data_IF_120105591987
#
_entry.id   IF_120105591987
#
_cell.length_a   1.000
_cell.length_b   1.000
_cell.length_c   1.000
_cell.angle_alpha   90.00
_cell.angle_beta   90.00
_cell.angle_gamma   90.00
#
_symmetry.space_group_name_H-M   'P 1'
#
loop_
_entity.id
_entity.type
_entity.pdbx_description
1 polymer ?
#
# COMPACT_ATOMS: atom_id res chain seq x y z
N UNK A 1 6.63 -8.22 50.82
CA UNK A 1 5.46 -7.76 49.22
C UNK A 1 5.34 -8.74 49.07
N UNK A 2 3.51 -9.08 49.35
CA UNK A 2 3.01 -10.64 48.80
C UNK A 2 2.66 -11.12 47.13
N UNK A 3 2.58 -11.84 47.16
CA UNK A 3 2.23 -12.91 45.99
C UNK A 3 1.71 -12.35 44.67
N UNK A 4 0.24 -11.52 45.25
CA UNK A 4 -0.35 -10.96 44.62
C UNK A 4 -0.25 -9.31 44.17
N UNK A 5 0.53 -8.78 44.95
CA UNK A 5 1.28 -6.89 44.79
C UNK A 5 2.40 -7.39 44.04
N UNK A 6 3.07 -8.59 43.75
CA UNK A 6 3.95 -9.23 42.55
C UNK A 6 2.81 -9.15 41.32
N UNK A 7 2.15 -10.08 41.31
CA UNK A 7 1.13 -10.54 40.38
C UNK A 7 0.66 -8.80 39.61
N UNK A 8 0.12 -8.04 40.49
CA UNK A 8 -0.35 -6.77 39.85
C UNK A 8 0.84 -5.68 39.30
N UNK A 9 1.77 -6.10 39.85
CA UNK A 9 2.74 -5.34 39.22
C UNK A 9 3.59 -5.62 37.79
N UNK A 10 3.12 -7.40 38.12
CA UNK A 10 3.58 -7.85 36.41
C UNK A 10 2.89 -7.17 35.01
N UNK A 11 1.14 -7.30 35.72
CA UNK A 11 -0.10 -7.15 34.68
C UNK A 11 0.25 -5.60 34.75
N UNK A 12 0.90 -4.70 35.28
CA UNK A 12 0.67 -3.03 34.53
C UNK A 12 1.76 -2.76 33.36
N UNK A 13 2.80 -3.70 33.43
CA UNK A 13 3.27 -3.58 32.40
C UNK A 13 3.49 -3.97 30.66
N UNK A 14 2.71 -4.98 30.61
CA UNK A 14 2.07 -5.35 29.77
C UNK A 14 0.65 -4.71 28.74
N UNK A 15 0.86 -4.12 27.49
CA UNK A 15 -0.05 -3.61 26.79
C UNK A 15 -1.07 -4.82 26.67
N UNK A 16 -2.25 -4.45 26.48
CA UNK A 16 -2.81 -5.47 26.23
C UNK A 16 -3.44 -5.07 24.73
N UNK A 17 -3.43 -4.72 24.34
CA UNK A 17 -3.69 -4.20 23.21
C UNK A 17 -2.29 -3.24 21.72
N UNK A 18 -2.24 -3.35 20.82
CA UNK A 18 -1.16 -2.85 20.09
C UNK A 18 -1.80 -1.04 19.96
N UNK A 19 -1.10 0.00 19.72
CA UNK A 19 -1.30 1.14 19.68
C UNK A 19 -1.01 1.47 18.22
N UNK A 20 -2.59 1.60 17.23
CA UNK A 20 -2.40 2.11 15.42
C UNK A 20 -2.85 3.90 16.13
N UNK A 21 -2.05 4.49 15.27
CA UNK A 21 -2.42 5.43 15.04
C UNK A 21 -2.73 5.97 13.20
N UNK A 22 -3.52 6.53 12.99
CA UNK A 22 -3.59 7.23 11.61
C UNK A 22 -3.76 8.46 11.28
N UNK A 23 -3.05 9.18 10.83
CA UNK A 23 -2.55 10.68 10.04
C UNK A 23 -3.48 10.85 9.21
N UNK A 24 -4.45 11.44 8.95
CA UNK A 24 -4.97 12.43 8.21
C UNK A 24 -4.39 13.89 7.49
N UNK A 25 -3.16 13.97 6.00
CA UNK A 25 -2.68 14.94 6.17
C UNK A 25 -2.85 15.26 5.06
N UNK A 26 -3.36 17.47 5.06
CA UNK A 26 -3.83 17.78 4.24
C UNK A 26 -4.98 17.81 4.04
N UNK A 27 -6.04 18.39 2.74
CA UNK A 27 -7.29 17.84 2.81
C UNK A 27 -7.65 16.79 2.27
N UNK A 28 -6.84 16.15 1.21
CA UNK A 28 -7.55 14.48 0.51
C UNK A 28 -7.31 13.48 2.17
N UNK A 29 -6.20 14.24 2.94
CA UNK A 29 -5.92 13.14 3.48
C UNK A 29 -6.97 13.02 4.99
N UNK A 30 -7.59 14.59 5.35
CA UNK A 30 -8.49 15.16 6.13
C UNK A 30 -10.02 14.23 6.05
N UNK A 31 -10.25 14.26 4.54
CA UNK A 31 -11.45 13.86 4.12
C UNK A 31 -11.27 12.29 4.45
N UNK A 32 -10.39 11.40 3.62
CA UNK A 32 -10.31 10.08 3.82
C UNK A 32 -10.35 9.75 5.55
N UNK A 33 -10.03 10.56 5.99
CA UNK A 33 -10.18 10.32 8.08
C UNK A 33 -11.18 10.52 8.10
N UNK A 34 -11.92 11.67 8.03
CA UNK A 34 -13.40 11.84 8.31
C UNK A 34 -14.36 10.59 8.16
N UNK A 35 -14.06 10.37 6.61
CA UNK A 35 -14.74 9.19 6.36
C UNK A 35 -14.06 7.63 7.08
N UNK A 36 -13.30 7.48 7.61
CA UNK A 36 -12.98 6.32 8.68
C UNK A 36 -13.55 6.21 9.78
N UNK A 37 -13.32 7.71 9.92
CA UNK A 37 -13.99 7.97 11.70
C UNK A 37 -15.84 7.72 11.13
N UNK A 38 -16.31 7.68 10.42
CA UNK A 38 -18.04 7.75 9.96
C UNK A 38 -18.21 6.71 9.75
N UNK A 39 -17.31 5.58 9.50
CA UNK A 39 -17.54 3.70 9.43
C UNK A 39 -17.04 3.39 10.59
N UNK A 40 -16.64 4.11 11.68
CA UNK A 40 -16.86 3.66 13.22
C UNK A 40 -15.61 2.34 13.07
N UNK A 41 -14.55 2.70 12.64
CA UNK A 41 -13.46 1.87 12.49
C UNK A 41 -12.70 1.95 13.97
N UNK A 42 -12.61 0.66 14.59
CA UNK A 42 -12.22 0.73 16.42
C UNK A 42 -10.64 0.37 16.45
N UNK A 43 -10.75 0.72 17.67
CA UNK A 43 -8.84 -0.11 18.01
C UNK A 43 -7.98 0.50 17.28
N UNK A 44 -8.36 2.64 17.53
CA UNK A 44 -7.02 3.50 16.63
C UNK A 44 -7.19 4.22 16.90
N UNK A 45 -6.27 5.17 16.96
CA UNK A 45 -6.01 6.59 16.97
C UNK A 45 -6.30 7.73 15.99
N UNK A 46 -6.92 8.51 16.45
CA UNK A 46 -7.33 9.41 14.67
C UNK A 46 -6.42 10.69 15.00
N UNK A 47 -5.60 11.13 13.99
CA UNK A 47 -5.10 12.89 13.99
C UNK A 47 -5.27 13.46 12.53
N UNK A 48 -5.20 14.58 12.56
CA UNK A 48 -6.09 14.83 11.48
C UNK A 48 -4.61 16.32 11.04
N UNK A 49 -4.15 16.59 10.63
CA UNK A 49 -2.93 17.40 10.40
C UNK A 49 -2.99 18.29 8.77
N UNK A 50 -2.93 19.24 9.48
CA UNK A 50 -3.28 20.81 8.40
C UNK A 50 -2.19 21.84 8.04
N UNK A 51 -1.86 22.21 6.82
CA UNK A 51 -1.54 24.35 7.14
C UNK A 51 -2.97 24.75 6.82
N UNK A 52 -3.73 24.83 6.68
CA UNK A 52 -5.19 24.99 6.77
C UNK A 52 -6.05 24.78 7.85
N UNK A 53 -6.31 25.48 8.50
CA UNK A 53 -7.11 25.65 10.18
C UNK A 53 -8.63 25.60 9.95
N UNK A 54 -9.17 26.25 8.54
CA UNK A 54 -10.33 25.86 8.64
C UNK A 54 -10.91 24.15 7.98
N UNK A 55 -9.86 23.73 6.90
CA UNK A 55 -10.06 22.22 7.09
C UNK A 55 -10.18 21.57 8.10
N UNK A 56 -9.22 21.95 9.06
CA UNK A 56 -9.12 21.20 10.28
C UNK A 56 -10.17 21.42 11.43
N UNK A 57 -10.51 22.53 11.51
CA UNK A 57 -12.06 22.75 12.21
C UNK A 57 -13.01 21.70 11.65
N UNK A 58 -13.64 21.85 10.45
CA UNK A 58 -13.90 20.82 10.20
C UNK A 58 -13.67 19.44 9.76
N UNK A 59 -12.76 19.06 10.37
CA UNK A 59 -12.35 17.85 10.48
C UNK A 59 -12.74 16.94 12.06
N UNK A 60 -13.46 15.40 11.72
CA UNK A 60 -14.26 14.62 12.61
C UNK A 60 -12.91 14.25 14.05
N UNK A 61 -11.81 13.90 13.36
CA UNK A 61 -10.83 13.65 14.28
C UNK A 61 -10.95 14.18 15.54
N UNK A 62 -10.64 13.77 16.70
CA UNK A 62 -10.42 14.13 17.63
C UNK A 62 -9.31 14.70 18.43
N UNK A 63 -8.48 14.27 17.53
CA UNK A 63 -6.61 15.24 17.48
C UNK A 63 -6.26 15.81 16.51
N UNK A 64 -5.94 17.31 16.60
CA UNK A 64 -5.87 18.02 15.58
C UNK A 64 -4.52 18.83 15.50
N UNK A 65 -3.72 19.06 14.63
CA UNK A 65 -2.70 19.56 14.23
C UNK A 65 -2.61 20.77 13.67
N UNK A 66 -2.36 21.38 13.67
CA UNK A 66 -2.63 22.80 12.78
C UNK A 66 -0.62 22.72 12.27
N UNK A 67 -0.35 22.27 11.38
CA UNK A 67 1.10 22.18 10.88
C UNK A 67 1.48 23.24 10.40
N UNK A 68 2.52 23.87 10.87
CA UNK A 68 3.46 25.31 10.46
C UNK A 68 2.57 26.73 10.93
N UNK A 69 2.33 26.72 12.46
CA UNK A 69 1.48 27.68 12.63
C UNK A 69 2.18 28.86 12.70
N UNK A 70 3.47 29.15 12.94
CA UNK A 70 3.46 30.56 12.10
C UNK A 70 4.29 30.75 10.55
N UNK A 71 4.65 29.95 10.22
CA UNK A 71 4.69 29.79 8.43
C UNK A 71 3.43 29.94 7.95
N UNK A 72 2.44 29.47 7.94
CA UNK A 72 1.37 29.27 7.19
C UNK A 72 0.54 30.24 7.88
N UNK A 73 0.17 30.49 8.94
CA UNK A 73 -1.35 30.99 9.81
C UNK A 73 -2.54 30.49 9.66
N UNK A 74 -2.15 29.18 9.53
CA UNK A 74 -3.31 28.52 9.41
C UNK A 74 -3.89 29.34 7.59
N UNK A 75 -3.56 29.19 7.02
CA UNK A 75 -3.92 29.66 5.33
C UNK A 75 -3.69 28.85 4.39
N UNK A 76 -3.29 27.55 5.12
CA UNK A 76 -3.09 26.59 4.01
C UNK A 76 -1.53 26.39 3.47
N UNK A 77 -0.97 25.80 2.71
CA UNK A 77 0.32 25.42 1.94
C UNK A 77 0.20 26.23 0.54
N UNK A 78 -0.89 26.98 -0.08
CA UNK A 78 -0.60 27.42 -1.28
C UNK A 78 -0.31 26.44 -2.41
N UNK A 79 -0.48 25.13 -2.02
CA UNK A 79 -0.12 24.23 -3.57
C UNK A 79 1.28 23.86 -3.33
N UNK A 80 1.97 24.37 -2.52
CA UNK A 80 4.12 24.39 -2.54
C UNK A 80 4.19 23.32 -1.65
N UNK A 81 4.78 21.55 -1.95
CA UNK A 81 5.37 20.84 -1.54
C UNK A 81 6.07 21.60 -0.21
N UNK A 82 6.88 22.26 -0.79
CA UNK A 82 8.06 22.63 0.11
C UNK A 82 7.49 23.35 1.68
N UNK A 83 6.54 24.24 1.11
CA UNK A 83 5.69 24.91 2.26
C UNK A 83 5.19 24.04 3.31
N UNK A 84 4.85 22.90 2.76
CA UNK A 84 4.30 21.70 3.44
C UNK A 84 4.86 20.81 4.23
N UNK A 85 6.30 20.54 3.75
CA UNK A 85 7.60 20.16 4.26
C UNK A 85 7.64 20.86 5.59
N UNK A 86 8.65 22.00 5.27
CA UNK A 86 8.83 23.41 6.42
C UNK A 86 7.74 23.50 7.27
N UNK A 87 5.93 23.58 7.31
CA UNK A 87 5.25 23.58 8.06
C UNK A 87 5.28 22.16 9.09
N UNK A 88 5.23 20.66 8.48
CA UNK A 88 5.57 19.82 9.26
C UNK A 88 6.86 19.87 10.06
N UNK A 89 8.15 19.96 9.57
CA UNK A 89 9.03 20.26 10.35
C UNK A 89 8.92 21.44 11.73
N UNK A 90 8.25 22.64 11.36
CA UNK A 90 7.71 23.40 12.18
C UNK A 90 7.19 22.99 13.58
N UNK A 91 6.34 21.87 13.33
CA UNK A 91 5.31 21.12 13.96
C UNK A 91 6.14 19.89 14.46
N UNK A 92 6.83 19.43 14.46
CA UNK A 92 7.74 17.92 14.53
C UNK A 92 7.63 17.59 16.01
N UNK A 93 7.64 18.13 17.18
CA UNK A 93 7.56 18.04 18.37
C UNK A 93 6.41 17.69 18.90
N UNK A 94 5.09 18.57 17.96
CA UNK A 94 3.50 17.87 17.99
C UNK A 94 3.17 16.59 17.44
N UNK A 95 3.81 16.68 16.56
CA UNK A 95 3.93 15.43 15.79
C UNK A 95 3.89 13.94 16.22
N UNK A 96 5.39 14.22 17.18
CA UNK A 96 5.97 12.95 17.81
C UNK A 96 5.40 12.77 18.97
N UNK A 97 4.78 13.86 19.55
CA UNK A 97 3.69 13.53 21.07
C UNK A 97 2.92 12.52 20.45
N UNK A 98 2.18 12.43 19.46
CA UNK A 98 1.08 12.01 19.38
C UNK A 98 1.15 10.59 18.83
N UNK A 99 2.48 10.57 18.19
CA UNK A 99 2.49 9.04 17.79
C UNK A 99 3.69 8.52 18.72
N UNK A 100 3.86 8.69 19.80
CA UNK A 100 4.94 8.53 20.65
C UNK A 100 3.86 7.34 21.22
N UNK A 101 4.66 6.09 21.58
CA UNK A 101 4.15 4.76 21.99
C UNK A 101 3.49 3.89 21.04
N UNK A 102 3.17 4.44 19.75
CA UNK A 102 2.77 4.01 18.91
C UNK A 102 3.10 2.51 18.13
N UNK A 103 2.50 0.92 18.10
CA UNK A 103 3.20 0.02 17.31
C UNK A 103 3.21 0.55 15.62
N UNK A 104 2.36 0.94 15.05
CA UNK A 104 2.19 0.80 14.01
C UNK A 104 1.22 2.56 13.56
N UNK A 105 2.01 3.30 12.22
CA UNK A 105 1.43 4.47 11.89
C UNK A 105 0.75 4.34 11.04
N UNK A 106 -0.40 4.91 10.19
CA UNK A 106 -0.73 5.27 9.24
C UNK A 106 -0.66 6.50 8.70
N UNK A 107 -0.60 7.02 7.36
CA UNK A 107 0.06 8.12 7.33
C UNK A 107 -1.22 8.31 5.51
N UNK A 108 -2.16 8.88 5.70
CA UNK A 108 -3.05 8.89 4.65
C UNK A 108 -3.10 9.89 4.07
N UNK A 109 -2.71 10.61 2.95
CA UNK A 109 -2.89 11.73 1.70
C UNK A 109 -2.53 11.50 0.42
N UNK A 110 -3.65 13.07 0.35
CA UNK A 110 -3.78 12.78 -1.67
C UNK A 110 -2.65 13.86 -1.96
N UNK A 111 -1.58 13.29 -3.01
CA UNK A 111 -0.85 13.51 -3.39
C UNK A 111 -1.03 14.36 -4.24
N UNK A 112 -0.35 15.73 -4.86
CA UNK A 112 -0.33 16.73 -6.06
C UNK A 112 -0.32 18.39 -5.18
N UNK A 113 -1.02 18.14 -4.03
CA UNK A 113 -1.14 18.84 -3.03
C UNK A 113 0.03 20.07 -2.77
N UNK A 114 0.29 20.83 -1.81
CA UNK A 114 1.52 21.40 -0.72
C UNK A 114 1.12 20.25 0.35
N UNK A 115 0.41 20.48 1.02
CA UNK A 115 0.42 20.17 2.67
C UNK A 115 0.41 18.38 2.59
N UNK A 116 -0.60 17.73 2.11
CA UNK A 116 -0.35 16.36 1.59
C UNK A 116 1.47 15.93 1.47
N UNK A 117 1.04 16.46 -0.03
CA UNK A 117 2.52 15.61 -0.63
C UNK A 117 4.04 16.11 0.31
N UNK A 118 3.89 17.67 0.99
CA UNK A 118 5.18 17.77 1.96
C UNK A 118 5.44 17.14 3.32
N UNK A 119 4.48 17.44 3.68
CA UNK A 119 4.24 17.03 5.15
C UNK A 119 4.52 15.08 5.47
N UNK A 120 3.75 14.18 4.48
CA UNK A 120 3.36 12.96 4.63
C UNK A 120 5.00 12.58 4.68
N UNK A 121 5.60 12.87 4.29
CA UNK A 121 7.05 12.52 4.02
C UNK A 121 7.97 12.54 5.50
N UNK A 122 7.64 13.84 5.93
CA UNK A 122 8.52 14.04 7.48
C UNK A 122 7.69 13.54 8.75
N UNK A 123 6.21 13.47 8.48
CA UNK A 123 5.21 12.85 9.48
C UNK A 123 5.88 11.13 9.63
N UNK A 124 6.21 10.58 8.13
CA UNK A 124 6.53 9.24 8.29
C UNK A 124 8.49 9.50 8.60
N UNK A 125 8.75 10.00 8.00
CA UNK A 125 10.63 9.54 8.49
C UNK A 125 10.44 9.88 10.31
N UNK A 126 9.77 10.89 10.95
CA UNK A 126 9.66 10.95 12.33
C UNK A 126 8.84 9.92 13.08
N UNK A 127 7.96 9.10 12.62
CA UNK A 127 7.50 7.59 13.24
C UNK A 127 8.61 6.42 12.47
N UNK A 128 9.65 6.69 11.84
CA UNK A 128 10.08 5.27 11.08
C UNK A 128 11.73 5.42 12.41
N UNK A 129 11.66 6.77 12.24
CA UNK A 129 12.74 6.98 13.51
C UNK A 129 12.84 6.54 14.98
N UNK A 130 11.46 6.86 15.10
CA UNK A 130 11.05 5.70 16.41
C UNK A 130 11.14 4.21 16.27
N UNK A 131 10.63 3.95 14.91
CA UNK A 131 10.99 2.43 15.46
C UNK A 131 9.44 2.14 15.01
N UNK A 132 8.27 2.94 14.72
CA UNK A 132 7.22 2.60 14.29
C UNK A 132 7.21 1.57 13.62
N UNK A 133 5.94 1.01 13.37
CA UNK A 133 5.53 0.21 11.76
C UNK A 133 4.92 1.68 10.80
N UNK A 134 5.29 2.02 9.69
CA UNK A 134 4.69 3.27 9.42
C UNK A 134 4.38 2.38 7.84
N UNK A 135 3.08 2.84 7.01
CA UNK A 135 2.23 2.48 5.87
C UNK A 135 1.44 3.39 5.37
N UNK A 136 1.99 3.65 4.24
CA UNK A 136 1.73 5.06 3.77
C UNK A 136 0.42 4.94 2.88
N UNK A 137 -0.73 5.66 2.73
CA UNK A 137 -1.86 4.84 2.00
C UNK A 137 -2.63 6.17 1.36
N UNK A 138 -1.63 6.52 -0.02
CA UNK A 138 -1.96 7.59 -0.78
C UNK A 138 -2.53 7.43 -2.08
N UNK A 139 -3.36 8.72 -2.33
CA UNK A 139 -3.72 8.95 -3.56
C UNK A 139 -3.39 9.47 -4.68
N UNK A 140 -3.16 9.42 -6.00
CA UNK A 140 -2.89 10.00 -7.18
C UNK A 140 -3.92 11.07 -7.43
N UNK A 141 -3.74 12.59 -7.98
CA UNK A 141 -4.60 13.05 -8.73
C UNK A 141 -5.64 11.98 -9.74
N UNK A 142 -6.26 13.16 -10.31
CA UNK A 142 -6.94 12.74 -11.44
C UNK A 142 -6.36 12.98 -12.45
N UNK A 143 -6.63 12.88 -13.89
CA UNK A 143 -5.66 13.14 -14.95
C UNK A 143 -6.23 14.66 -15.13
N UNK A 144 -7.79 15.05 -15.17
CA UNK A 144 -8.40 15.88 -15.41
C UNK A 144 -7.72 17.09 -14.61
N UNK A 145 -7.26 17.20 -13.12
CA UNK A 145 -6.33 17.91 -12.30
C UNK A 145 -5.24 18.61 -12.94
N UNK A 146 -5.01 18.25 -14.11
CA UNK A 146 -3.51 18.40 -14.91
C UNK A 146 -2.16 17.82 -14.59
N UNK A 147 -1.20 18.31 -15.19
CA UNK A 147 -0.25 17.17 -15.57
C UNK A 147 0.92 18.03 -14.25
N UNK A 148 0.90 19.31 -14.19
CA UNK A 148 1.42 19.74 -13.12
C UNK A 148 1.19 19.16 -11.59
N UNK A 149 0.23 18.84 -11.41
CA UNK A 149 -0.11 18.19 -10.31
C UNK A 149 -0.19 16.84 -9.60
N UNK A 150 -0.38 16.25 -11.14
CA UNK A 150 0.58 14.65 -11.02
C UNK A 150 1.97 14.61 -11.16
N UNK A 151 2.83 15.71 -12.06
CA UNK A 151 3.84 15.67 -11.71
C UNK A 151 4.83 15.98 -9.60
N UNK A 152 3.95 16.83 -9.09
CA UNK A 152 3.71 17.08 -7.78
C UNK A 152 3.67 15.51 -6.93
N UNK A 153 2.40 15.10 -7.43
CA UNK A 153 2.49 13.84 -6.40
C UNK A 153 3.01 12.73 -6.40
N UNK A 154 4.07 12.49 -7.78
CA UNK A 154 5.02 11.60 -8.50
C UNK A 154 6.22 11.90 -7.52
N UNK A 155 6.39 12.92 -7.37
CA UNK A 155 7.78 13.86 -6.85
C UNK A 155 7.81 13.64 -5.53
N UNK A 156 6.38 13.64 -4.62
CA UNK A 156 6.00 13.35 -2.61
C UNK A 156 5.75 12.14 -3.08
N UNK A 157 5.63 11.25 -3.75
CA UNK A 157 5.70 9.76 -3.69
C UNK A 157 6.65 9.23 -3.41
N UNK A 158 7.44 9.22 -3.96
CA UNK A 158 9.00 9.23 -4.31
C UNK A 158 10.25 9.38 -3.47
N UNK A 159 9.49 10.75 -2.22
CA UNK A 159 10.28 11.06 -1.40
C UNK A 159 9.54 10.55 0.10
N UNK A 160 7.79 10.14 0.07
CA UNK A 160 7.48 9.23 1.11
C UNK A 160 7.45 8.26 0.88
N UNK A 161 8.06 7.66 -0.48
CA UNK A 161 8.80 6.18 -0.47
C UNK A 161 9.85 5.76 0.50
N UNK A 162 11.18 6.62 0.59
CA UNK A 162 12.04 6.35 1.68
C UNK A 162 12.01 6.42 3.02
N UNK A 163 10.69 6.89 3.38
CA UNK A 163 10.09 7.06 4.60
C UNK A 163 8.93 5.85 5.31
N UNK A 164 8.75 4.93 4.52
CA UNK A 164 7.47 4.14 5.16
C UNK A 164 8.07 3.04 4.74
N UNK A 165 7.84 1.49 5.47
CA UNK A 165 7.85 0.58 5.19
C UNK A 165 6.86 -0.01 3.88
N UNK A 166 5.53 -0.22 4.10
CA UNK A 166 4.91 -0.21 3.34
C UNK A 166 4.19 1.08 2.37
N UNK A 167 4.19 1.15 0.86
CA UNK A 167 3.51 2.50 0.47
C UNK A 167 2.50 1.70 -0.39
N UNK A 168 1.27 2.05 0.00
CA UNK A 168 -0.10 1.86 -1.11
C UNK A 168 -0.17 3.00 -1.68
N UNK A 169 -0.49 2.85 -3.25
CA UNK A 169 -1.16 4.40 -3.77
C UNK A 169 -1.99 4.07 -4.84
N UNK A 170 -3.16 4.39 -4.38
CA UNK A 170 -4.52 4.16 -5.62
C UNK A 170 -4.67 5.47 -6.37
N UNK A 171 -4.42 4.80 -7.48
CA UNK A 171 -4.74 5.86 -8.93
C UNK A 171 -6.01 6.19 -9.44
N UNK A 172 -6.31 7.21 -8.91
CA UNK A 172 -8.11 7.70 -8.93
C UNK A 172 -8.24 7.55 -10.48
N UNK A 173 -7.45 7.43 -11.67
CA UNK A 173 -8.35 7.14 -12.39
C UNK A 173 -8.67 5.90 -13.23
N UNK A 174 -7.82 4.92 -12.37
CA UNK A 174 -8.16 3.81 -12.15
C UNK A 174 -9.87 3.65 -12.01
N UNK A 175 -10.17 4.16 -10.73
CA UNK A 175 -11.16 4.04 -10.09
C UNK A 175 -12.23 4.29 -11.75
N UNK A 176 -12.04 5.28 -12.19
CA UNK A 176 -13.26 6.21 -13.48
C UNK A 176 -13.09 4.45 -14.57
N UNK A 177 -12.32 3.38 -14.66
CA UNK A 177 -12.27 1.99 -15.16
C UNK A 177 -13.61 1.53 -14.73
N UNK A 178 -14.21 1.43 -13.69
CA UNK A 178 -14.92 0.71 -13.15
C UNK A 178 -16.54 1.33 -13.97
N UNK A 179 -17.02 0.76 -14.61
CA UNK A 179 -18.29 0.26 -15.50
C UNK A 179 -19.26 1.62 -14.63
N UNK A 180 -19.33 1.29 -13.11
CA UNK A 180 -20.46 2.50 -12.50
C UNK A 180 -20.03 3.65 -12.45
N UNK A 181 -18.88 4.36 -12.43
CA UNK A 181 -18.47 5.42 -12.37
C UNK A 181 -18.20 6.38 -13.59
N UNK A 182 -18.63 5.79 -14.93
CA UNK A 182 -18.37 6.34 -15.86
C UNK A 182 -19.51 7.94 -16.13
N UNK A 183 -20.37 7.43 -15.61
CA UNK A 183 -21.55 8.39 -15.01
C UNK A 183 -21.77 9.15 -14.03
N UNK A 184 -20.78 9.37 -12.77
CA UNK A 184 -20.83 9.35 -11.80
C UNK A 184 -20.91 11.02 -11.71
N UNK A 185 -21.58 11.72 -10.30
CA UNK A 185 -20.95 13.06 -9.98
C UNK A 185 -19.71 13.11 -9.64
N UNK A 186 -19.25 14.27 -9.75
CA UNK A 186 -17.37 14.76 -9.46
C UNK A 186 -17.27 14.36 -8.19
N UNK A 187 -18.55 14.89 -7.12
CA UNK A 187 -18.45 14.34 -5.87
C UNK A 187 -18.49 13.34 -5.00
N UNK A 188 -19.32 12.70 -6.18
CA UNK A 188 -19.16 10.80 -5.81
C UNK A 188 -18.22 9.89 -6.00
N UNK A 189 -17.29 10.55 -7.33
CA UNK A 189 -16.22 9.94 -7.65
C UNK A 189 -14.96 10.55 -6.56
N UNK A 190 -15.21 11.27 -5.90
CA UNK A 190 -13.93 12.01 -4.63
C UNK A 190 -14.41 11.10 -3.21
N UNK A 191 -15.75 10.66 -2.91
CA UNK A 191 -16.42 10.12 -2.00
C UNK A 191 -15.65 8.48 -2.14
N UNK A 192 -16.28 8.14 -3.62
CA UNK A 192 -15.58 6.76 -3.56
C UNK A 192 -13.83 6.53 -4.13
N UNK A 193 -13.20 7.67 -4.30
CA UNK A 193 -11.54 7.65 -3.25
C UNK A 193 -11.44 7.79 -2.18
N UNK A 194 -12.13 8.54 -1.50
CA UNK A 194 -12.12 8.22 -0.16
C UNK A 194 -12.63 6.54 0.61
N UNK A 195 -13.49 6.13 -0.05
CA UNK A 195 -13.79 4.64 0.37
C UNK A 195 -12.89 3.62 0.25
N UNK A 196 -11.77 4.21 -1.02
CA UNK A 196 -11.32 3.47 -0.88
C UNK A 196 -9.65 3.06 -0.06
N UNK A 197 -9.63 4.36 0.32
CA UNK A 197 -8.66 4.75 1.06
C UNK A 197 -8.78 4.44 2.64
N UNK A 198 -10.54 4.43 2.94
CA UNK A 198 -11.11 3.47 4.03
C UNK A 198 -10.68 1.97 4.20
N UNK A 199 -11.22 1.86 2.90
CA UNK A 199 -10.95 -0.09 3.00
C UNK A 199 -9.58 -0.12 2.82
N UNK A 200 -8.61 0.59 2.49
CA UNK A 200 -7.25 0.14 2.97
C UNK A 200 -6.70 0.05 4.14
N UNK A 201 -6.90 1.05 5.14
CA UNK A 201 -6.87 1.43 6.38
C UNK A 201 -7.48 -0.04 7.04
N UNK A 202 -8.85 0.03 6.97
CA UNK A 202 -9.81 -0.41 7.73
C UNK A 202 -9.18 -2.06 7.36
N UNK A 203 -8.67 -2.58 6.00
CA UNK A 203 -8.71 -3.98 5.84
C UNK A 203 -7.38 -4.60 6.62
N UNK A 204 -6.47 -3.46 7.03
CA UNK A 204 -5.35 -3.62 7.91
C UNK A 204 -5.69 -3.64 9.28
N UNK A 205 -6.26 -2.82 9.95
CA UNK A 205 -6.50 -2.73 11.22
C UNK A 205 -7.57 -3.70 11.59
N UNK A 206 -8.49 -3.79 10.76
CA UNK A 206 -9.48 -4.92 11.01
C UNK A 206 -8.94 -6.39 11.77
N UNK A 207 -7.81 -6.68 10.95
CA UNK A 207 -7.05 -8.12 11.18
C UNK A 207 -6.75 -8.01 12.71
N UNK A 208 -5.81 -6.98 13.01
CA UNK A 208 -5.63 -7.12 14.27
C UNK A 208 -6.30 -6.45 15.41
N UNK A 209 -7.54 -5.79 14.77
CA UNK A 209 -8.42 -5.06 16.45
C UNK A 209 -9.46 -5.72 16.57
N UNK A 210 -10.18 -6.66 15.51
CA UNK A 210 -11.30 -7.32 15.46
C UNK A 210 -11.11 -8.52 15.64
N UNK A 211 -11.71 -9.02 16.72
CA UNK A 211 -11.71 -10.51 16.62
C UNK A 211 -12.49 -11.77 16.03
N UNK A 212 -12.12 -12.53 14.75
CA UNK A 212 -12.94 -13.68 13.97
C UNK A 212 -12.17 -14.53 14.21
N UNK A 213 -12.37 -15.65 13.27
CA UNK A 213 -12.47 -16.99 13.36
C UNK A 213 -10.95 -17.33 13.32
N UNK A 214 -9.96 -16.55 12.54
CA UNK A 214 -8.87 -16.86 12.15
C UNK A 214 -8.05 -15.32 12.29
N UNK A 215 -7.78 -15.07 13.47
CA UNK A 215 -6.90 -14.40 13.61
C UNK A 215 -5.63 -14.16 13.57
N UNK A 216 -5.14 -12.53 13.14
CA UNK A 216 -3.96 -12.56 12.93
C UNK A 216 -3.03 -12.05 13.99
N UNK A 217 -2.19 -11.96 14.67
CA UNK A 217 -1.11 -10.96 15.75
C UNK A 217 -0.53 -10.15 14.92
N UNK A 218 0.03 -9.12 15.52
CA UNK A 218 0.75 -8.05 15.15
C UNK A 218 2.05 -7.84 14.62
N UNK A 219 2.41 -8.83 14.73
CA UNK A 219 3.57 -9.41 14.19
C UNK A 219 3.34 -10.28 12.42
N UNK A 220 2.73 -10.77 12.33
CA UNK A 220 2.12 -11.69 11.50
C UNK A 220 1.98 -10.33 10.34
N UNK A 221 1.19 -9.17 10.79
CA UNK A 221 1.16 -7.96 9.72
C UNK A 221 2.43 -7.60 9.55
N UNK A 222 3.21 -7.40 10.52
CA UNK A 222 4.46 -6.92 10.98
C UNK A 222 5.49 -7.51 9.86
N UNK A 223 5.10 -8.46 10.22
CA UNK A 223 6.45 -8.95 9.09
C UNK A 223 6.32 -9.22 7.43
N UNK A 224 4.65 -8.67 6.92
CA UNK A 224 4.32 -8.86 5.66
C UNK A 224 4.52 -6.99 5.12
N UNK A 225 4.67 -6.51 6.29
CA UNK A 225 4.58 -4.87 5.78
C UNK A 225 5.88 -4.27 5.96
N UNK A 226 7.02 -5.19 7.00
CA UNK A 226 7.95 -4.01 7.27
C UNK A 226 9.02 -4.38 5.67
N UNK A 227 9.09 -3.54 5.67
CA UNK A 227 10.86 -3.33 4.18
C UNK A 227 9.79 -3.23 2.83
N UNK A 228 8.21 -3.76 2.72
CA UNK A 228 7.62 -3.84 1.97
C UNK A 228 7.53 -3.80 0.90
N UNK A 229 7.82 -2.36 0.60
CA UNK A 229 8.31 -1.21 -0.66
C UNK A 229 6.60 -0.99 -0.95
N UNK A 230 6.72 -1.43 -2.32
CA UNK A 230 5.50 -0.83 -2.87
C UNK A 230 4.25 -2.13 -2.51
N UNK A 231 2.93 -1.41 -2.06
CA UNK A 231 1.79 -2.66 -2.17
C UNK A 231 0.81 -2.12 -2.64
N UNK A 232 -0.04 -2.99 -3.39
CA UNK A 232 -1.13 -2.11 -4.49
C UNK A 232 -1.62 -3.39 -3.58
N UNK A 233 -3.63 -3.04 -3.88
CA UNK A 233 -4.89 -3.43 -3.38
C UNK A 233 -5.71 -4.13 -3.98
N UNK A 234 -6.13 -4.53 -4.05
CA UNK A 234 -7.28 -5.38 -4.42
C UNK A 234 -8.84 -5.80 -3.60
N UNK A 235 -9.76 -5.32 -4.20
CA UNK A 235 -10.98 -5.49 -3.38
C UNK A 235 -11.91 -5.79 -4.47
N UNK A 236 -12.95 -7.10 -4.17
CA UNK A 236 -13.70 -7.84 -4.53
C UNK A 236 -15.11 -8.14 -3.36
N UNK A 237 -16.17 -8.21 -4.13
CA UNK A 237 -17.23 -8.13 -3.13
C UNK A 237 -18.05 -9.70 -4.19
N UNK A 238 -18.86 -10.51 -3.89
CA UNK A 238 -19.53 -11.88 -4.10
C UNK A 238 -20.66 -11.86 -3.11
N UNK A 239 -21.69 -12.45 -3.86
CA UNK A 239 -23.19 -12.50 -3.43
C UNK A 239 -23.42 -14.05 -3.99
N UNK A 240 -24.67 -14.81 -3.10
CA UNK A 240 -25.11 -15.89 -3.78
C UNK A 240 -24.56 -17.07 -3.97
N UNK A 241 -24.59 -17.30 -4.34
CA UNK A 241 -23.56 -19.18 -4.95
C UNK A 241 -22.26 -18.83 -5.10
N UNK A 242 -21.29 -19.62 -4.39
CA UNK A 242 -20.14 -19.40 -4.81
C UNK A 242 -19.31 -18.19 -4.49
N UNK A 243 -20.19 -17.33 -3.54
CA UNK A 243 -19.76 -15.78 -3.11
C UNK A 243 -18.62 -15.48 -2.74
N UNK A 244 -17.65 -16.55 -1.93
CA UNK A 244 -16.14 -16.64 -1.64
C UNK A 244 -15.33 -16.59 -2.64
N UNK A 245 -15.78 -17.40 -3.65
CA UNK A 245 -15.02 -17.48 -4.73
C UNK A 245 -14.54 -16.33 -5.56
N UNK A 246 -16.11 -15.79 -5.72
CA UNK A 246 -16.46 -14.78 -6.64
C UNK A 246 -15.82 -13.70 -6.01
N UNK A 247 -15.57 -12.85 -4.70
CA UNK A 247 -15.24 -11.96 -4.01
C UNK A 247 -13.49 -12.25 -4.19
N UNK A 248 -12.90 -13.43 -3.92
CA UNK A 248 -11.27 -13.76 -4.38
C UNK A 248 -10.81 -13.33 -5.34
N UNK A 249 -11.89 -13.71 -6.63
CA UNK A 249 -11.65 -13.36 -8.10
C UNK A 249 -12.21 -12.25 -7.99
N UNK A 250 -12.97 -10.96 -7.98
CA UNK A 250 -12.92 -9.78 -7.95
C UNK A 250 -12.14 -8.92 -7.12
N UNK A 251 -11.58 -9.10 -6.15
CA UNK A 251 -9.90 -8.84 -5.62
C UNK A 251 -9.29 -8.76 -6.48
N UNK A 252 -8.66 -9.97 -7.26
CA UNK A 252 -7.37 -10.01 -8.03
C UNK A 252 -7.70 -9.15 -9.49
N UNK A 253 -8.51 -9.29 -9.59
CA UNK A 253 -9.09 -8.56 -11.11
C UNK A 253 -9.85 -7.17 -11.06
N UNK A 254 -9.24 -6.72 -9.80
CA UNK A 254 -9.84 -5.12 -9.59
C UNK A 254 -8.80 -4.49 -10.04
N UNK A 255 -9.37 -3.28 -10.37
CA UNK A 255 -8.73 -2.55 -11.59
C UNK A 255 -7.67 -1.56 -10.16
N UNK A 256 -8.01 -1.68 -9.29
CA UNK A 256 -6.99 -0.91 -8.22
C UNK A 256 -5.39 -1.51 -8.42
N UNK A 257 -5.43 -3.16 -8.92
CA UNK A 257 -4.06 -4.31 -9.20
C UNK A 257 -3.92 -3.60 -10.02
N UNK A 258 -3.08 -2.90 -9.75
CA UNK A 258 -1.87 -2.07 -11.19
C UNK A 258 -1.16 -3.33 -11.64
N UNK A 259 -0.32 -4.47 -10.82
CA UNK A 259 0.44 -5.08 -11.05
C UNK A 259 -0.14 -6.37 -10.78
N UNK A 260 -0.05 -7.62 -11.55
CA UNK A 260 -0.24 -8.74 -11.23
C UNK A 260 0.37 -9.72 -10.12
N UNK A 261 -0.41 -10.30 -9.42
CA UNK A 261 -0.46 -10.84 -7.78
C UNK A 261 0.55 -12.03 -7.81
N UNK A 262 0.90 -12.65 -8.80
CA UNK A 262 2.08 -13.17 -9.24
C UNK A 262 3.32 -13.00 -9.06
N UNK A 263 3.72 -11.26 -9.02
CA UNK A 263 4.84 -10.92 -8.62
C UNK A 263 5.08 -10.43 -6.91
N UNK A 264 4.21 -10.69 -6.46
CA UNK A 264 4.44 -10.27 -4.85
C UNK A 264 5.06 -11.25 -4.02
N UNK A 265 5.60 -10.55 -3.18
CA UNK A 265 6.67 -11.43 -2.13
C UNK A 265 5.99 -11.89 -0.81
N UNK A 266 4.62 -10.66 -0.78
CA UNK A 266 3.73 -10.82 0.30
C UNK A 266 2.46 -10.48 0.63
N UNK A 267 1.44 -11.13 0.47
CA UNK A 267 0.07 -11.38 0.41
C UNK A 267 -0.76 -11.11 1.63
N UNK A 268 -1.32 -10.10 2.03
CA UNK A 268 -2.48 -10.17 3.28
C UNK A 268 -3.82 -10.02 2.79
N UNK A 269 -4.53 -11.21 3.09
CA UNK A 269 -5.53 -11.46 2.78
C UNK A 269 -7.04 -10.99 3.72
N UNK A 270 -7.35 -10.09 3.65
CA UNK A 270 -8.94 -9.96 4.73
C UNK A 270 -10.39 -10.46 3.88
N UNK A 271 -10.88 -11.73 4.72
CA UNK A 271 -12.20 -12.30 4.34
C UNK A 271 -13.04 -11.65 5.21
N UNK A 272 -14.14 -10.76 5.02
CA UNK A 272 -15.26 -10.45 5.64
C UNK A 272 -16.48 -10.52 5.56
N UNK A 273 -17.13 -11.58 6.29
CA UNK A 273 -18.37 -12.07 6.15
C UNK A 273 -19.60 -11.98 7.32
N UNK A 274 -20.81 -12.35 7.26
CA UNK A 274 -21.56 -12.85 7.76
C UNK A 274 -21.33 -14.03 8.53
N UNK A 275 -21.94 -14.08 10.15
CA UNK A 275 -21.76 -15.41 10.55
C UNK A 275 -22.02 -17.01 9.77
N UNK A 276 -22.89 -16.92 8.56
CA UNK A 276 -23.39 -17.99 8.12
C UNK A 276 -22.76 -18.60 6.90
N UNK A 277 -21.21 -18.13 6.97
CA UNK A 277 -20.16 -18.76 5.64
C UNK A 277 -20.08 -19.99 6.10
N UNK A 278 -19.50 -20.46 5.03
CA UNK A 278 -19.46 -22.00 5.17
C UNK A 278 -17.77 -22.33 4.79
N UNK A 279 -17.71 -23.39 5.85
CA UNK A 279 -16.07 -24.30 5.81
C UNK A 279 -15.22 -24.32 4.07
N UNK A 280 -16.53 -24.90 3.34
CA UNK A 280 -15.41 -24.78 2.01
C UNK A 280 -15.51 -23.42 1.37
N UNK A 281 -16.65 -22.16 1.18
CA UNK A 281 -16.80 -21.21 0.56
C UNK A 281 -15.18 -20.36 1.21
N UNK A 282 -14.74 -20.72 2.24
CA UNK A 282 -13.52 -20.52 2.73
C UNK A 282 -12.55 -21.35 1.89
N UNK A 283 -12.66 -22.30 1.82
CA UNK A 283 -11.70 -22.89 1.02
C UNK A 283 -11.00 -22.82 -0.68
N UNK A 284 -12.38 -22.39 -0.86
CA UNK A 284 -12.37 -21.91 -2.29
C UNK A 284 -11.84 -20.84 -2.57
N UNK A 285 -12.03 -19.82 -1.71
CA UNK A 285 -11.51 -18.36 -1.70
C UNK A 285 -10.19 -18.57 -1.65
N UNK A 286 -9.82 -18.77 -0.44
CA UNK A 286 -8.10 -19.11 -0.29
C UNK A 286 -7.32 -20.12 -1.37
N UNK A 287 -7.92 -20.62 -2.03
CA UNK A 287 -7.31 -21.48 -3.01
C UNK A 287 -7.21 -20.73 -4.02
N UNK A 288 -8.23 -20.04 -4.51
CA UNK A 288 -7.85 -19.05 -5.64
C UNK A 288 -7.08 -18.01 -5.85
N UNK A 289 -6.62 -17.49 -4.45
CA UNK A 289 -5.19 -16.61 -4.18
C UNK A 289 -4.23 -17.74 -3.98
N UNK A 290 -4.05 -18.53 -3.58
CA UNK A 290 -3.03 -19.59 -3.69
C UNK A 290 -2.52 -19.97 -5.22
N UNK A 291 -3.39 -20.04 -5.68
CA UNK A 291 -3.28 -20.68 -6.96
C UNK A 291 -2.75 -19.67 -7.79
N UNK A 292 -3.11 -18.23 -7.61
CA UNK A 292 -2.40 -17.16 -8.27
C UNK A 292 -1.50 -16.36 -7.92
N UNK A 293 -0.87 -16.88 -6.33
CA UNK A 293 0.19 -16.00 -6.14
C UNK A 293 1.61 -16.51 -6.18
N UNK A 294 2.87 -16.31 -6.16
CA UNK A 294 4.19 -17.08 -6.60
C UNK A 294 4.25 -17.98 -5.18
N UNK A 295 4.66 -18.53 -5.92
CA UNK A 295 4.66 -20.14 -4.40
C UNK A 295 6.17 -19.78 -3.97
N UNK A 296 6.58 -19.22 -4.00
CA UNK A 296 7.40 -18.29 -2.93
C UNK A 296 7.15 -17.06 -1.88
N UNK A 297 5.64 -16.72 -2.14
CA UNK A 297 5.21 -15.63 -2.06
C UNK A 297 4.72 -16.30 -0.19
N UNK A 298 4.52 -15.24 0.69
CA UNK A 298 4.31 -15.25 2.13
C UNK A 298 2.72 -14.88 1.80
N UNK A 299 1.90 -16.00 2.28
CA UNK A 299 0.26 -15.42 2.07
C UNK A 299 0.10 -15.76 3.81
N UNK A 300 -0.65 -14.38 4.37
CA UNK A 300 -1.09 -14.26 5.74
C UNK A 300 -2.59 -14.30 5.26
N UNK A 301 -4.04 -14.89 5.66
CA UNK A 301 -4.96 -14.53 5.76
C UNK A 301 -5.63 -14.62 7.37
N UNK A 302 -6.56 -13.18 6.79
CA UNK A 302 -7.79 -13.36 8.28
C UNK A 302 -9.01 -13.30 8.14
N UNK A 303 -9.70 -13.70 9.00
CA UNK A 303 -10.97 -13.57 8.43
C UNK A 303 -11.94 -13.06 9.86
N UNK A 304 -12.85 -11.66 9.33
CA UNK A 304 -13.63 -11.06 10.56
C UNK A 304 -15.22 -11.37 10.17
N UNK A 305 -15.76 -11.33 11.07
CA UNK A 305 -17.20 -11.04 11.27
C UNK A 305 -18.10 -9.98 11.03
N UNK A 306 -18.58 -9.68 9.88
CA UNK A 306 -19.22 -8.55 9.73
C UNK A 306 -21.33 -8.79 9.60
N UNK A 307 -21.87 -9.16 10.04
CA UNK A 307 -23.39 -9.82 10.15
C UNK A 307 -24.35 -8.54 9.66
N UNK A 308 -23.50 -7.26 9.53
CA UNK A 308 -24.46 -6.28 8.69
C UNK A 308 -24.18 -6.76 7.24
N UNK A 309 -23.16 -7.68 6.64
CA UNK A 309 -23.44 -7.86 4.91
C UNK A 309 -23.95 -8.68 4.67
N UNK A 310 -24.82 -9.49 5.77
CA UNK A 310 -25.43 -10.47 5.39
C UNK A 310 -25.29 -11.80 4.48
N UNK A 311 -25.51 -11.84 3.27
CA UNK A 311 -25.38 -12.96 2.54
C UNK A 311 -23.83 -12.27 1.42
N UNK A 312 -23.12 -10.92 2.04
CA UNK A 312 -22.44 -10.82 1.16
C UNK A 312 -20.89 -11.27 1.56
N UNK A 313 -20.34 -11.34 0.59
CA UNK A 313 -18.43 -11.78 1.13
C UNK A 313 -17.52 -10.69 0.43
N UNK A 314 -16.83 -10.01 1.44
CA UNK A 314 -16.38 -8.65 1.12
C UNK A 314 -14.43 -9.58 0.89
N UNK A 315 -13.96 -8.78 -0.28
CA UNK A 315 -12.45 -10.04 -0.04
C UNK A 315 -11.56 -8.68 0.09
N UNK A 316 -10.48 -8.37 0.46
CA UNK A 316 -9.23 -7.39 0.34
C UNK A 316 -8.18 -8.22 0.74
N UNK A 317 -7.24 -7.59 -0.50
CA UNK A 317 -6.32 -7.95 -0.98
C UNK A 317 -5.02 -7.23 -0.84
N UNK A 318 -4.15 -7.05 0.27
CA UNK A 318 -2.99 -6.78 -0.15
C UNK A 318 -1.54 -6.95 -0.49
N UNK A 319 -1.45 -6.44 -1.79
CA UNK A 319 -0.10 -7.64 -2.46
C UNK A 319 0.87 -6.64 -2.09
N UNK A 320 2.53 -6.90 -2.01
CA UNK A 320 3.39 -6.40 -1.29
C UNK A 320 4.97 -6.82 -2.82
N UNK A 321 5.68 -5.66 -2.92
CA UNK A 321 6.51 -5.91 -3.74
C UNK A 321 8.11 -4.99 -3.12
N UNK A 322 8.79 -5.85 -2.46
CA UNK A 322 10.01 -4.77 -1.98
C UNK A 322 10.63 -4.56 -3.40
N UNK A 323 11.43 -4.18 -3.31
CA UNK A 323 12.51 -3.56 -4.65
C UNK A 323 13.81 -4.49 -4.54
N UNK A 324 13.92 -4.90 -3.32
CA UNK A 324 15.32 -5.56 -3.02
C UNK A 324 14.86 -7.21 -2.26
N UNK A 325 14.06 -8.03 -3.56
CA UNK A 325 13.97 -9.20 -3.54
C UNK A 325 14.77 -9.99 -2.26
N UNK A 326 16.31 -9.83 -2.12
CA UNK A 326 17.36 -10.09 -1.51
C UNK A 326 17.28 -9.81 0.14
N UNK A 327 16.73 -9.20 0.65
CA UNK A 327 17.08 -8.05 1.42
C UNK A 327 16.04 -9.12 2.60
N UNK A 328 14.80 -9.68 2.55
CA UNK A 328 14.27 -10.68 3.26
C UNK A 328 14.91 -12.11 3.91
N UNK A 329 14.74 -11.87 5.67
CA UNK A 329 15.50 -13.49 5.92
C UNK A 329 14.52 -14.49 5.26
N UNK A 330 15.13 -15.37 4.40
CA UNK A 330 14.13 -16.76 4.51
C UNK A 330 13.99 -17.55 5.95
N UNK A 331 12.40 -17.13 5.68
CA UNK A 331 11.98 -18.10 6.90
C UNK A 331 12.01 -19.59 6.45
N UNK A 332 13.28 -20.17 6.93
CA UNK A 332 13.13 -21.93 6.39
C UNK A 332 12.10 -22.06 7.27
N UNK A 333 10.99 -23.17 6.66
CA UNK A 333 9.77 -23.93 6.46
C UNK A 333 10.72 -25.21 7.45
N UNK A 334 10.65 -25.07 8.95
CA UNK A 334 11.18 -26.11 9.61
C UNK A 334 10.27 -27.32 8.82
N UNK A 335 10.91 -28.07 7.86
CA UNK A 335 10.43 -29.71 7.75
C UNK A 335 10.38 -29.98 9.02
N UNK A 336 9.15 -30.85 9.67
CA UNK A 336 9.25 -31.33 10.36
C UNK A 336 9.29 -32.96 10.10
N UNK A 337 10.45 -32.85 10.35
CA UNK A 337 11.43 -34.12 10.98
C UNK A 337 10.35 -35.40 11.74
N UNK A 338 9.68 -36.40 10.95
CA UNK A 338 9.02 -37.67 11.02
C UNK A 338 10.75 -38.32 11.99
N UNK A 339 9.88 -38.44 13.44
CA UNK A 339 11.12 -38.79 14.80
C UNK A 339 10.21 -40.50 14.04
N UNK A 340 11.18 -41.21 13.44
CA UNK A 340 11.18 -42.38 13.35
C UNK A 340 12.04 -43.03 14.86
N UNK A 341 11.17 -43.52 15.54
CA UNK A 341 11.55 -44.62 16.74
C UNK A 341 12.46 -45.91 16.07
N UNK A 342 13.74 -45.88 16.39
CA UNK A 342 14.60 -46.55 16.43
C UNK A 342 14.21 -47.98 17.04
N UNK A 343 14.16 -49.14 16.15
CA UNK A 343 13.50 -50.57 16.57
C UNK A 343 15.20 -50.79 16.97
N UNK A 344 15.54 -51.80 18.14
CA UNK A 344 16.50 -52.02 18.37
C UNK A 344 16.63 -53.66 18.03
N UNK A 345 17.54 -53.86 17.02
CA UNK A 345 17.72 -55.51 17.04
C UNK A 345 19.39 -55.64 16.76
N UNK A 346 20.09 -56.29 17.18
CA UNK A 346 21.69 -57.52 16.99
C UNK A 346 22.60 -56.84 16.11
N UNK A 347 23.15 -57.08 17.32
CA UNK A 347 24.83 -57.29 17.14
C UNK A 347 25.04 -58.53 15.87
N UNK A 348 25.97 -57.98 14.83
CA UNK A 348 27.49 -59.38 14.50
C UNK A 348 28.36 -58.14 14.60
N UNK A 349 29.63 -59.13 14.72
CA UNK A 349 30.88 -58.39 15.10
C UNK A 349 32.22 -59.82 14.15
N UNK A 350 33.11 -58.86 14.00
CA UNK A 350 34.31 -59.44 13.26
C UNK A 350 34.60 -59.63 11.64
N UNK A 351 35.87 -59.44 11.34
CA UNK A 351 37.23 -59.22 11.78
C UNK A 351 37.81 -58.29 10.80
N UNK A 352 38.74 -57.43 11.38
CA UNK A 352 39.80 -56.90 10.88
C UNK A 352 41.16 -57.52 10.66
N UNK A 353 41.63 -57.30 9.36
CA UNK A 353 43.33 -57.10 9.36
C UNK A 353 43.48 -56.18 8.23
N UNK A 354 45.27 -55.92 7.70
CA UNK A 354 45.89 -54.97 7.58
C UNK A 354 46.36 -54.60 6.08
N UNK A 355 46.85 -53.92 6.17
CA UNK A 355 48.31 -53.68 5.11
C UNK A 355 48.29 -52.30 3.99
N UNK A 356 48.74 -51.48 4.57
CA UNK A 356 50.50 -50.88 3.96
C UNK A 356 50.51 -50.80 2.24
N UNK A 357 50.84 -49.63 1.91
CA UNK A 357 52.09 -48.81 2.03
C UNK A 357 51.23 -47.95 0.77
N UNK A 358 51.50 -46.27 1.14
CA UNK A 358 52.95 -45.35 0.25
C UNK A 358 52.52 -45.29 -1.43
N UNK A 359 52.58 -44.00 -1.48
CA UNK A 359 52.37 -43.18 -3.34
C UNK A 359 52.17 -41.74 -2.64
N UNK A 360 53.04 -41.26 -3.07
CA UNK A 360 53.32 -39.61 -3.21
C UNK A 360 52.98 -39.04 -4.03
N UNK A 361 51.60 -38.15 -4.98
CA UNK A 361 51.79 -37.61 -5.85
C UNK A 361 51.30 -36.35 -5.83
N UNK A 362 51.79 -35.52 -6.06
CA UNK A 362 51.51 -33.68 -5.98
C UNK A 362 50.41 -33.19 -6.45
N UNK A 363 49.72 -32.40 -5.96
CA UNK A 363 48.55 -31.71 -7.11
C UNK A 363 49.22 -31.02 -7.86
N UNK A 364 48.76 -30.94 -9.17
CA UNK A 364 48.84 -30.07 -10.10
C UNK A 364 47.70 -28.91 -10.06
N UNK A 365 47.96 -28.38 -9.60
CA UNK A 365 46.56 -27.12 -9.75
C UNK A 365 46.31 -26.20 -11.24
N UNK A 366 45.38 -26.31 -11.39
CA UNK A 366 44.24 -26.05 -12.25
C UNK A 366 43.72 -24.73 -12.17
N UNK A 367 44.22 -23.10 -12.26
CA UNK A 367 43.39 -22.39 -12.06
C UNK A 367 42.10 -22.35 -13.33
N UNK A 368 41.18 -22.19 -13.27
CA UNK A 368 39.95 -21.39 -13.74
C UNK A 368 40.27 -20.26 -13.94
N UNK A 369 40.57 -19.67 -15.32
CA UNK A 369 40.26 -18.32 -15.83
C UNK A 369 38.95 -17.77 -15.61
N UNK A 370 38.20 -17.26 -14.34
CA UNK A 370 36.70 -16.45 -14.59
C UNK A 370 37.18 -14.93 -15.46
N UNK A 371 36.58 -15.15 -16.30
CA UNK A 371 36.22 -13.72 -16.98
C UNK A 371 34.98 -12.97 -16.08
N UNK A 372 35.55 -11.65 -15.89
CA UNK A 372 34.15 -10.85 -15.44
C UNK A 372 33.09 -10.64 -16.20
N UNK A 373 31.74 -11.81 -16.08
CA UNK A 373 30.72 -11.25 -16.91
C UNK A 373 30.35 -9.52 -16.00
N UNK A 374 30.10 -8.63 -16.84
CA UNK A 374 29.44 -7.58 -16.81
C UNK A 374 28.19 -7.97 -16.04
N UNK A 375 27.42 -6.94 -15.28
CA UNK A 375 26.09 -7.37 -13.71
C UNK A 375 24.99 -6.96 -15.24
N UNK A 376 24.33 -7.97 -15.26
CA UNK A 376 22.78 -7.76 -15.89
C UNK A 376 21.91 -6.61 -14.87
N UNK A 377 21.87 -5.70 -15.29
CA UNK A 377 21.23 -4.60 -14.83
C UNK A 377 19.62 -5.55 -14.75
N UNK A 378 18.98 -5.75 -14.04
CA UNK A 378 17.48 -5.90 -13.76
C UNK A 378 16.95 -4.68 -13.73
N UNK A 379 15.83 -4.66 -14.74
CA UNK A 379 15.28 -3.59 -14.54
C UNK A 379 14.57 -3.78 -13.73
N UNK A 380 14.16 -2.39 -12.87
CA UNK A 380 13.36 -2.19 -11.89
C UNK A 380 12.24 -2.11 -11.98
N UNK A 381 10.72 -2.48 -11.84
CA UNK A 381 9.41 -2.30 -11.57
C UNK A 381 9.37 -1.02 -12.07
N UNK A 382 10.11 0.15 -11.99
CA UNK A 382 10.16 1.31 -12.34
C UNK A 382 10.06 2.12 -13.58
N UNK A 383 11.60 0.44 -14.04
CA UNK A 383 11.48 0.68 -15.84
C UNK A 383 10.60 0.61 -16.87
N UNK A 384 10.20 -0.95 -16.24
CA UNK A 384 8.73 -1.79 -16.88
C UNK A 384 7.57 -0.74 -17.10
N UNK A 385 7.23 0.01 -15.75
CA UNK A 385 6.07 0.88 -15.84
C UNK A 385 6.45 1.71 -16.93
N UNK A 386 7.75 2.31 -16.81
CA UNK A 386 8.03 3.58 -17.73
C UNK A 386 8.13 3.55 -19.23
N UNK A 387 8.46 1.57 -19.47
CA UNK A 387 8.45 1.58 -20.53
C UNK A 387 7.16 1.22 -21.24
N UNK A 388 6.26 0.65 -20.31
CA UNK A 388 5.01 0.40 -21.00
C UNK A 388 4.11 1.91 -21.05
N UNK A 389 4.59 3.02 -20.05
CA UNK A 389 4.00 4.29 -20.75
C UNK A 389 4.49 4.85 -22.36
N UNK A 390 6.12 4.59 -22.46
CA UNK A 390 6.48 5.11 -23.83
C UNK A 390 5.82 4.19 -24.75
N UNK A 391 5.54 2.63 -25.06
CA UNK A 391 4.91 2.13 -25.52
C UNK A 391 3.57 2.69 -26.01
N UNK A 392 2.97 3.07 -25.00
CA UNK A 392 1.69 3.77 -25.29
C UNK A 392 1.54 4.98 -26.03
N UNK A 393 2.34 6.10 -25.20
CA UNK A 393 2.37 7.43 -25.96
C UNK A 393 3.21 7.06 -27.35
N UNK A 394 3.97 6.51 -27.47
CA UNK A 394 3.85 5.91 -28.97
C UNK A 394 3.22 5.89 -30.20
N UNK A 395 2.13 4.98 -29.54
CA UNK A 395 0.83 4.51 -30.46
C UNK A 395 -0.15 5.25 -30.55
N UNK A 396 0.04 6.86 -29.70
CA UNK A 396 -0.85 7.86 -29.97
C UNK A 396 -0.32 8.70 -30.52
N UNK A 397 1.06 8.88 -30.47
CA UNK A 397 1.91 9.93 -31.70
C UNK A 397 1.91 9.31 -33.13
N UNK A 398 1.65 7.92 -32.55
CA UNK A 398 1.76 6.94 -34.46
C UNK A 398 0.02 7.06 -35.56
N UNK A 399 -0.99 7.40 -34.31
CA UNK A 399 -2.43 7.69 -34.67
C UNK A 399 -2.40 9.36 -35.25
N UNK A 400 -1.10 10.38 -34.76
CA UNK A 400 -1.30 11.84 -34.89
C UNK A 400 -0.80 12.11 -36.30
N UNK A 401 0.05 10.98 -36.95
CA UNK A 401 1.04 11.02 -37.96
C UNK A 401 0.33 10.58 -39.36
N UNK A 402 -0.66 9.79 -39.15
CA UNK A 402 -1.54 9.24 -40.77
C UNK A 402 -1.94 10.54 -41.08
N UNK A 403 -1.71 10.52 -42.48
CA UNK A 403 -2.22 11.96 -43.29
C UNK A 403 -3.48 11.08 -43.53
N UNK A 404 -4.76 12.07 -42.61
CA UNK A 404 -6.13 11.92 -43.64
C UNK A 404 -6.75 12.89 -44.71
N UNK A 405 -6.47 12.16 -45.70
CA UNK A 405 -6.93 13.23 -46.96
C UNK A 405 -8.43 13.66 -46.99
N UNK A 406 -8.85 15.06 -46.21
CA UNK A 406 -9.23 15.47 -46.26
C UNK A 406 -9.27 17.05 -46.46
N UNK A 407 -8.28 17.60 -47.45
CA UNK A 407 -8.06 19.25 -47.10
C UNK A 407 -8.90 19.94 -47.78
N UNK A 408 -10.66 19.99 -47.28
CA UNK A 408 -10.93 21.43 -48.08
C UNK A 408 -11.09 22.92 -47.28
N UNK A 409 -9.94 23.37 -47.85
CA UNK A 409 -9.59 24.53 -47.72
C UNK A 409 -10.56 25.83 -47.32
N UNK A 410 -10.43 25.97 -45.77
CA UNK A 410 -11.13 27.43 -45.12
C UNK A 410 -10.89 28.49 -45.88
N UNK A 411 -11.30 29.62 -46.38
CA UNK A 411 -10.69 30.87 -46.95
C UNK A 411 -9.99 31.65 -45.95
N UNK A 412 -9.01 32.34 -46.26
CA UNK A 412 -7.67 32.66 -45.54
C UNK A 412 -8.74 34.18 -44.73
N UNK A 413 -9.62 34.44 -45.08
CA UNK A 413 -9.98 35.77 -44.01
C UNK A 413 -10.83 35.02 -42.52
N UNK A 414 -10.78 33.49 -42.36
CA UNK A 414 -11.06 33.00 -41.01
C UNK A 414 -10.08 32.46 -40.29
N UNK A 415 -8.51 32.47 -40.85
CA UNK A 415 -7.59 32.06 -40.16
C UNK A 415 -7.37 32.67 -39.24
N UNK A 416 -7.09 34.19 -39.36
CA UNK A 416 -7.02 35.19 -38.52
C UNK A 416 -7.75 35.65 -37.15
N UNK A 417 -8.90 35.18 -36.75
CA UNK A 417 -9.98 34.80 -36.06
C UNK A 417 -9.57 34.21 -34.83
N UNK A 418 -8.82 32.93 -34.92
CA UNK A 418 -8.78 31.84 -34.10
C UNK A 418 -7.19 32.01 -33.24
N UNK A 419 -6.22 33.04 -33.98
CA UNK A 419 -4.82 33.18 -33.23
C UNK A 419 -4.76 33.78 -32.36
N UNK A 420 -6.31 34.49 -31.75
CA UNK A 420 -5.79 36.28 -30.86
C UNK A 420 -6.50 35.52 -29.81
N UNK A 421 -5.86 35.00 -28.27
CA UNK A 421 -6.15 34.91 -27.29
C UNK A 421 -8.02 35.51 -26.44
N UNK A 422 -8.49 34.65 -26.56
CA UNK A 422 -9.94 34.98 -25.90
C UNK A 422 -10.45 36.35 -25.54
N UNK A 423 -9.86 37.15 -24.68
CA UNK A 423 -9.79 38.32 -23.94
C UNK A 423 -9.81 39.49 -24.83
N UNK A 424 -9.33 39.06 -25.75
CA UNK A 424 -9.65 40.29 -27.15
C UNK A 424 -11.09 40.41 -27.84
N UNK A 425 -11.56 39.32 -27.70
CA UNK A 425 -13.01 39.59 -28.19
C UNK A 425 -13.90 40.00 -28.18
N UNK A 426 -13.76 41.32 -28.41
CA UNK A 426 -14.66 42.06 -28.26
C UNK A 426 -16.36 41.79 -28.50
N UNK A 427 -17.45 41.71 -28.07
CA UNK A 427 -18.88 41.70 -28.83
C UNK A 427 -18.89 42.66 -29.90
N UNK A 428 -18.89 42.58 -30.87
CA UNK A 428 -19.60 43.55 -31.88
C UNK A 428 -21.11 42.78 -32.03
N UNK A 429 -21.88 43.34 -31.03
CA UNK A 429 -23.27 43.47 -31.61
C UNK A 429 -23.75 44.54 -32.85
N UNK A 430 -23.80 44.12 -33.74
CA UNK A 430 -24.74 45.33 -34.59
C UNK A 430 -24.80 44.19 -35.82
#
# INVERSE_FOLDING_TARGET
MNQEQMFQLTNSTIRQNEKIVVFGVGGGGGNALNHIIESNVQGVDFVAANTDAKALDMSQAPNKIILGETLTRGLGAGANPQVGTNAAKESIDRIKEYITGADMLFVTAGMGGGTGTGAAPVIAEAARDMGILVVGVVTKPFGFEMSKRMKTAEAGIIELKKNVDALLIVENDRLLQMDSLSKMKLVDAYKKVDEVLRQAVQGVTDLITKNGFVNLDFNDVKAILTNAGTAIMGMGEGEGEDRAAKAAKNAIDSPLMTFPVTGASGILLNVTTGSEILLNEMADAAKIIEETADPDAQVIWGHVIDDSLGDKVHVTLIATFPENAQARPKIKKEEKEEVQTPVQGQQQVQPVQPGVRTGIVQPHTVQPQVQPQQPRRTSSIYDLYNQRRRTQEGFEEARLTSPSEDNRAFPDSQRRFYDQPAIFRKNRKD
#
